data_IF_071428182531
#
_entry.id   IF_071428182531
#
_cell.length_a   1.000
_cell.length_b   1.000
_cell.length_c   1.000
_cell.angle_alpha   90.00
_cell.angle_beta   90.00
_cell.angle_gamma   90.00
#
_symmetry.space_group_name_H-M   'P 1'
#
loop_
_entity.id
_entity.type
_entity.pdbx_description
1 polymer ?
#
# COMPACT_ATOMS: atom_id res chain seq x y z
N UNK A 1 -8.21 2.18 7.53
CA UNK A 1 -9.23 3.12 7.08
C UNK A 1 -9.46 3.93 5.76
N UNK A 2 -9.91 4.80 5.56
CA UNK A 2 -10.21 5.35 3.86
C UNK A 2 -10.50 6.66 4.35
N UNK A 3 -10.73 7.51 6.05
CA UNK A 3 -11.41 8.95 5.84
C UNK A 3 -11.09 9.68 6.68
N UNK A 4 -10.74 10.83 6.86
CA UNK A 4 -10.03 11.44 7.63
C UNK A 4 -10.87 11.71 9.24
N UNK A 5 -11.98 11.35 9.44
CA UNK A 5 -12.63 11.16 10.22
C UNK A 5 -12.67 9.41 10.96
N UNK A 6 -11.86 9.06 10.28
CA UNK A 6 -11.80 7.56 10.84
C UNK A 6 -10.52 8.16 11.68
N UNK A 7 -9.94 8.68 11.19
CA UNK A 7 -8.68 9.02 11.95
C UNK A 7 -8.67 9.86 12.88
N UNK A 8 -9.59 10.86 13.08
CA UNK A 8 -10.17 11.29 14.62
C UNK A 8 -10.55 10.08 15.54
N UNK A 9 -11.04 9.38 15.25
CA UNK A 9 -11.83 8.30 15.68
C UNK A 9 -10.65 7.70 16.43
N UNK A 10 -9.40 7.28 15.59
CA UNK A 10 -8.39 5.76 16.06
C UNK A 10 -7.54 7.13 17.19
N UNK A 11 -7.26 8.41 16.90
CA UNK A 11 -6.52 9.14 17.65
C UNK A 11 -7.19 9.33 19.04
N UNK A 12 -8.71 9.22 19.40
CA UNK A 12 -9.25 9.36 20.44
C UNK A 12 -9.14 7.83 21.20
N UNK A 13 -9.57 6.78 20.75
CA UNK A 13 -8.89 5.39 21.03
C UNK A 13 -8.23 5.26 21.49
N UNK A 14 -6.86 5.64 20.79
CA UNK A 14 -5.23 5.80 20.89
C UNK A 14 -5.15 6.15 22.17
N UNK A 15 -6.07 7.26 23.03
CA UNK A 15 -5.40 8.48 24.50
C UNK A 15 -6.02 6.72 25.47
N UNK A 16 -6.67 6.26 25.08
CA UNK A 16 -7.21 5.07 26.53
C UNK A 16 -6.93 3.88 26.65
N UNK A 17 -6.55 2.84 24.97
CA UNK A 17 -6.15 2.28 24.87
C UNK A 17 -5.13 2.00 24.16
N UNK A 18 -3.96 1.01 24.56
CA UNK A 18 -2.89 0.68 24.15
C UNK A 18 -2.67 0.18 22.84
N UNK A 19 -3.32 -0.62 22.43
CA UNK A 19 -2.88 -2.10 21.39
C UNK A 19 -4.20 -1.42 20.36
N UNK A 20 -4.32 -0.38 19.46
CA UNK A 20 -4.63 0.30 18.44
C UNK A 20 -3.83 0.31 17.05
N UNK A 21 -4.49 -0.70 16.29
CA UNK A 21 -3.00 -0.42 15.54
C UNK A 21 -4.23 0.10 14.04
N UNK A 22 -3.51 0.36 12.96
CA UNK A 22 -4.64 0.63 11.92
C UNK A 22 -3.72 0.99 10.60
N UNK A 23 -4.69 -0.02 9.82
CA UNK A 23 -4.19 -0.17 8.37
C UNK A 23 -4.74 1.22 7.15
N UNK A 24 -3.66 1.24 6.40
CA UNK A 24 -4.11 1.84 5.41
C UNK A 24 -3.76 0.65 3.85
N UNK A 25 -4.37 0.71 2.93
CA UNK A 25 -4.18 0.59 1.75
C UNK A 25 -3.67 1.37 0.70
N UNK A 26 -2.60 1.04 -0.20
CA UNK A 26 -1.82 2.04 -1.06
C UNK A 26 -3.41 2.53 -2.12
N UNK A 27 -4.10 2.02 -2.40
CA UNK A 27 -5.54 3.00 -3.17
C UNK A 27 -5.71 4.49 -2.47
N UNK A 28 -5.78 3.78 -1.41
CA UNK A 28 -6.52 4.59 -0.76
C UNK A 28 -5.09 6.07 -0.25
N UNK A 29 -4.21 5.54 -0.99
CA UNK A 29 -2.72 7.13 -1.09
C UNK A 29 -2.64 7.25 -2.18
N UNK A 30 -3.26 7.00 -3.26
CA UNK A 30 -3.34 6.87 -4.43
C UNK A 30 -3.96 7.56 -5.78
N UNK A 31 -5.40 6.86 -5.37
CA UNK A 31 -6.30 6.97 -6.25
C UNK A 31 -7.64 7.59 -5.25
N UNK A 32 -8.42 8.72 -5.82
CA UNK A 32 -9.34 9.24 -5.67
C UNK A 32 -10.99 8.72 -6.36
N UNK A 33 -11.52 9.49 -5.22
CA UNK A 33 -12.76 9.40 -5.67
C UNK A 33 -13.62 9.65 -7.81
N UNK A 34 -12.91 10.98 -8.19
CA UNK A 34 -12.56 11.44 -9.26
C UNK A 34 -11.89 10.30 -10.17
N UNK A 35 -11.11 9.69 -9.65
CA UNK A 35 -10.43 8.19 -11.10
C UNK A 35 -11.33 7.59 -10.52
N UNK A 36 -12.16 7.35 -10.06
CA UNK A 36 -13.22 6.18 -10.03
C UNK A 36 -14.52 6.63 -10.90
N UNK A 37 -14.82 8.39 -10.93
CA UNK A 37 -15.70 8.39 -11.95
C UNK A 37 -15.68 7.62 -12.96
N UNK A 38 -14.27 7.97 -13.68
CA UNK A 38 -14.14 7.70 -14.89
C UNK A 38 -13.62 6.62 -15.36
N UNK A 39 -13.67 5.17 -14.57
CA UNK A 39 -13.32 3.97 -14.85
C UNK A 39 -14.03 3.10 -13.71
N UNK A 40 -14.90 2.57 -14.72
CA UNK A 40 -15.45 1.54 -13.34
C UNK A 40 -14.54 0.17 -12.59
N UNK A 41 -13.30 0.09 -13.30
CA UNK A 41 -12.43 -1.01 -12.92
C UNK A 41 -11.95 -0.82 -11.34
N UNK A 42 -12.23 0.66 -10.85
CA UNK A 42 -11.87 0.87 -9.62
C UNK A 42 -13.28 1.08 -8.86
N UNK A 43 -13.74 0.16 -8.93
CA UNK A 43 -14.90 -0.05 -8.08
C UNK A 43 -14.60 -0.65 -7.02
N UNK A 44 -14.33 -0.18 -5.62
CA UNK A 44 -14.26 -1.55 -4.45
C UNK A 44 -14.84 -0.93 -3.30
N UNK A 45 -14.70 -2.10 -2.31
CA UNK A 45 -14.96 -1.84 -0.65
C UNK A 45 -14.08 -1.52 0.31
N UNK A 46 -14.17 -0.30 0.86
CA UNK A 46 -14.46 1.03 0.78
C UNK A 46 -14.21 1.43 -0.30
N UNK A 47 -15.27 2.00 -0.82
CA UNK A 47 -14.79 2.99 -2.30
C UNK A 47 -13.70 4.42 -1.88
N UNK A 48 -13.14 4.92 -2.93
CA UNK A 48 -12.37 5.61 -2.88
C UNK A 48 -13.14 7.02 -2.49
N UNK A 49 -12.16 7.29 -2.04
CA UNK A 49 -12.53 8.92 -1.47
C UNK A 49 -12.38 10.11 -2.00
N UNK A 50 -12.69 11.14 -0.95
CA UNK A 50 -11.92 12.40 -2.14
C UNK A 50 -10.84 12.96 -1.63
N UNK A 51 -9.78 13.78 -2.19
CA UNK A 51 -8.57 14.00 -2.18
C UNK A 51 -8.22 14.61 -1.01
N UNK A 52 -9.39 15.22 -0.59
CA UNK A 52 -8.74 15.82 0.92
C UNK A 52 -8.50 14.43 2.28
N UNK A 53 -9.38 13.48 2.00
CA UNK A 53 -9.57 12.20 2.87
C UNK A 53 -7.79 11.16 2.42
N UNK A 54 -7.62 11.18 1.14
CA UNK A 54 -5.99 10.66 0.70
C UNK A 54 -4.74 11.58 1.71
N UNK A 55 -5.03 13.36 1.20
CA UNK A 55 -4.25 13.97 2.14
C UNK A 55 -4.17 13.47 3.69
N UNK A 56 -4.79 13.30 4.37
CA UNK A 56 -5.31 12.93 5.85
C UNK A 56 -4.59 11.58 6.08
N UNK A 57 -4.66 10.60 4.90
CA UNK A 57 -4.27 9.41 5.14
C UNK A 57 -2.72 9.74 5.35
N UNK A 58 -2.02 10.27 4.35
CA UNK A 58 -0.78 10.56 4.59
C UNK A 58 -0.38 11.75 5.93
N UNK A 59 -1.37 12.65 6.17
CA UNK A 59 -0.87 12.80 7.67
C UNK A 59 -0.75 11.90 8.55
N UNK A 60 -1.90 10.83 8.33
CA UNK A 60 -2.05 9.86 9.31
C UNK A 60 -0.80 8.83 9.26
N UNK A 61 -0.36 8.65 8.26
CA UNK A 61 1.16 8.14 8.34
C UNK A 61 2.42 8.91 8.91
N UNK A 62 2.63 10.20 9.11
CA UNK A 62 3.29 10.84 9.35
C UNK A 62 3.11 10.92 10.56
N UNK A 63 2.13 11.44 11.33
CA UNK A 63 2.24 11.49 12.95
C UNK A 63 2.01 9.94 13.19
N UNK A 64 2.26 8.98 13.10
CA UNK A 64 2.63 7.87 13.17
C UNK A 64 0.75 6.94 14.00
N UNK A 65 -0.63 7.68 13.54
CA UNK A 65 -1.44 7.17 13.51
C UNK A 65 -1.89 6.23 12.87
N UNK A 66 -1.11 5.96 11.77
CA UNK A 66 -1.49 4.86 10.70
C UNK A 66 0.00 4.01 11.09
N UNK A 67 -0.14 2.56 11.07
CA UNK A 67 0.83 1.75 11.71
C UNK A 67 1.28 0.75 10.73
N UNK A 68 0.61 0.45 9.76
CA UNK A 68 0.68 -0.96 8.44
C UNK A 68 0.37 0.10 7.15
N UNK A 69 0.53 -1.03 6.22
CA UNK A 69 0.45 -0.69 4.88
C UNK A 69 -0.28 -2.28 4.45
N UNK A 70 -1.72 -2.75 4.42
CA UNK A 70 -1.76 -4.01 3.75
C UNK A 70 -2.60 -3.39 2.52
N UNK A 71 -2.49 -4.30 1.46
CA UNK A 71 -2.77 -3.57 0.08
C UNK A 71 -4.52 -4.20 -0.32
N UNK A 72 -4.90 -4.84 0.23
CA UNK A 72 -6.41 -5.50 -0.16
C UNK A 72 -6.41 -6.02 -0.80
N UNK A 73 -5.38 -6.93 -1.67
CA UNK A 73 -5.43 -7.49 -2.65
C UNK A 73 -6.57 -8.29 -3.44
N UNK A 74 -7.83 -7.73 -4.03
CA UNK A 74 -8.78 -8.75 -4.36
C UNK A 74 -9.24 -8.84 -5.75
N UNK A 75 -8.08 -9.79 -6.46
CA UNK A 75 -7.92 -9.65 -7.87
C UNK A 75 -9.79 -10.15 -8.67
N UNK A 76 -10.04 -9.37 -9.76
CA UNK A 76 -11.13 -10.15 -10.48
C UNK A 76 -10.44 -9.63 -11.67
N UNK A 77 -11.10 -10.85 -12.62
CA UNK A 77 -10.84 -10.55 -14.40
C UNK A 77 -11.72 -9.17 -14.56
N UNK A 78 -10.89 -8.37 -15.57
CA UNK A 78 -11.41 -7.29 -16.02
C UNK A 78 -13.26 -7.71 -17.11
N UNK A 79 -13.53 -8.50 -17.10
CA UNK A 79 -14.39 -8.81 -17.77
C UNK A 79 -15.39 -9.60 -16.72
N UNK A 80 -15.00 -9.60 -15.17
CA UNK A 80 -16.23 -10.25 -13.88
C UNK A 80 -16.04 -8.32 -13.85
N UNK A 81 -15.70 -7.88 -13.64
CA UNK A 81 -15.39 -6.14 -12.88
C UNK A 81 -16.12 -5.28 -14.06
N UNK A 82 -16.45 -5.67 -15.49
CA UNK A 82 -17.76 -4.77 -16.01
C UNK A 82 -18.94 -5.59 -16.37
N UNK A 83 -18.85 -6.71 -16.41
CA UNK A 83 -19.78 -7.35 -16.59
C UNK A 83 -20.87 -7.73 -15.18
N UNK A 84 -20.21 -8.05 -13.81
CA UNK A 84 -20.99 -8.22 -13.16
C UNK A 84 -20.73 -7.24 -11.64
N UNK A 85 -19.85 -6.25 -12.20
CA UNK A 85 -19.64 -4.97 -11.28
C UNK A 85 -19.25 -5.40 -10.40
N UNK A 86 -18.04 -6.13 -10.31
CA UNK A 86 -17.42 -7.00 -8.90
C UNK A 86 -16.51 -5.72 -8.06
N UNK A 87 -16.45 -5.83 -6.86
CA UNK A 87 -15.83 -4.95 -5.88
C UNK A 87 -14.75 -5.24 -5.72
N UNK A 88 -13.50 -4.48 -5.36
CA UNK A 88 -11.67 -5.08 -5.79
C UNK A 88 -11.13 -4.55 -6.62
N UNK A 89 -9.83 -4.78 -6.42
CA UNK A 89 -9.18 -4.18 -7.43
C UNK A 89 -7.53 -5.56 -6.95
N UNK A 90 -6.40 -5.51 -8.15
CA UNK A 90 -5.39 -5.91 -7.81
C UNK A 90 -4.55 -4.88 -7.09
N UNK A 91 -3.70 -5.22 -6.07
CA UNK A 91 -2.94 -4.21 -4.87
C UNK A 91 -1.46 -4.84 -5.20
N UNK A 92 -1.50 -6.13 -4.50
CA UNK A 92 -0.30 -6.47 -4.41
C UNK A 92 0.92 -6.34 -4.54
N UNK A 93 1.16 -6.54 -6.14
CA UNK A 93 2.08 -6.46 -7.18
C UNK A 93 2.90 -5.10 -7.35
N UNK A 94 2.47 -4.26 -7.27
CA UNK A 94 2.74 -2.76 -6.92
C UNK A 94 3.23 -1.87 -5.88
N UNK A 95 2.22 -2.31 -4.77
CA UNK A 95 2.07 -1.59 -3.41
C UNK A 95 3.45 -1.05 -3.06
N UNK A 96 4.66 -2.14 -2.93
CA UNK A 96 6.22 -0.89 -2.55
C UNK A 96 6.70 -0.38 -3.68
N UNK A 97 6.68 -1.31 -4.89
CA UNK A 97 7.09 0.16 -5.59
C UNK A 97 6.27 1.59 -5.68
N UNK A 98 4.80 1.89 -5.37
CA UNK A 98 4.42 3.16 -5.20
C UNK A 98 4.97 3.81 -4.16
N UNK A 99 5.35 3.01 -3.00
CA UNK A 99 5.92 3.50 -1.75
C UNK A 99 7.10 3.58 -1.86
N UNK A 100 7.99 3.58 -2.46
CA UNK A 100 9.51 3.54 -3.45
C UNK A 100 9.30 5.36 -4.24
N UNK A 101 8.24 5.27 -5.04
CA UNK A 101 8.08 6.40 -5.84
C UNK A 101 7.30 7.40 -4.81
N UNK A 102 6.88 7.07 -3.51
CA UNK A 102 6.40 8.40 -3.29
C UNK A 102 7.87 8.58 -1.79
N UNK A 103 8.75 7.65 -2.07
CA UNK A 103 9.94 8.59 -1.02
C UNK A 103 10.81 9.28 -1.89
N UNK A 104 10.71 8.83 -3.51
CA UNK A 104 11.17 10.00 -4.35
C UNK A 104 10.93 11.07 -4.58
N UNK A 105 9.22 11.20 -4.37
CA UNK A 105 8.86 12.20 -4.11
C UNK A 105 8.57 13.17 -2.99
N UNK A 106 9.64 12.51 -2.05
CA UNK A 106 9.37 13.51 -0.72
C UNK A 106 8.22 13.34 0.32
N UNK A 107 7.34 12.78 0.08
CA UNK A 107 6.32 12.45 0.92
C UNK A 107 6.56 11.55 1.69
N UNK A 108 7.01 10.86 1.98
CA UNK A 108 7.42 9.77 3.04
C UNK A 108 9.13 9.40 2.86
N UNK A 109 9.70 9.12 4.33
CA UNK A 109 10.88 8.84 4.30
C UNK A 109 10.99 7.26 4.11
N UNK A 110 12.03 6.27 3.77
CA UNK A 110 12.62 5.02 3.32
C UNK A 110 12.36 4.37 4.66
N UNK A 111 12.92 5.10 5.62
CA UNK A 111 12.76 4.66 6.96
C UNK A 111 11.18 4.11 7.35
N UNK A 112 10.60 5.10 6.91
CA UNK A 112 8.86 5.06 7.58
C UNK A 112 8.18 3.58 6.96
N UNK A 113 8.98 3.61 5.51
CA UNK A 113 7.84 2.43 4.74
C UNK A 113 8.66 1.23 5.22
N UNK A 114 9.87 0.90 5.61
CA UNK A 114 10.59 -0.20 6.21
C UNK A 114 9.78 -0.52 7.63
N UNK A 115 9.34 0.51 8.40
CA UNK A 115 8.41 0.53 9.68
C UNK A 115 6.85 0.18 9.64
N UNK A 116 6.48 0.52 8.24
CA UNK A 116 5.03 -0.01 7.72
C UNK A 116 4.68 -0.98 6.89
N UNK A 117 5.55 -1.24 6.48
CA UNK A 117 5.76 -2.76 5.68
C UNK A 117 6.46 -4.00 6.13
N UNK A 118 7.25 -3.99 7.52
CA UNK A 118 8.04 -4.90 8.08
C UNK A 118 8.33 -4.81 9.56
N UNK A 119 8.62 -4.01 10.21
CA UNK A 119 9.05 -3.79 11.58
C UNK A 119 7.78 -4.27 12.75
N UNK A 120 6.65 -3.08 11.86
CA UNK A 120 5.28 -2.76 12.60
C UNK A 120 4.55 -4.00 12.52
N UNK A 121 4.09 -4.90 11.26
CA UNK A 121 3.34 -6.15 11.00
C UNK A 121 3.96 -7.37 11.61
N UNK A 122 5.37 -7.49 11.45
CA UNK A 122 6.17 -8.42 12.40
C UNK A 122 5.98 -8.50 13.94
N UNK A 123 5.60 -7.34 14.45
CA UNK A 123 5.59 -6.77 16.06
C UNK A 123 3.97 -6.75 16.59
N UNK A 124 3.26 -6.58 15.19
CA UNK A 124 1.40 -6.94 15.56
C UNK A 124 1.14 -8.30 15.17
N UNK A 125 1.60 -8.86 14.54
CA UNK A 125 1.50 -10.32 14.43
C UNK A 125 2.81 -11.23 14.80
N UNK A 126 3.34 -10.65 15.87
CA UNK A 126 4.04 -11.45 16.68
C UNK A 126 4.66 -12.77 15.83
N UNK A 127 5.41 -12.40 14.74
CA UNK A 127 6.08 -13.24 13.65
C UNK A 127 7.72 -12.90 14.16
N UNK A 128 8.04 -13.84 14.89
CA UNK A 128 9.44 -14.39 15.66
C UNK A 128 10.30 -13.86 13.86
N UNK A 129 11.63 -13.22 14.30
CA UNK A 129 13.28 -13.48 13.60
C UNK A 129 12.57 -12.89 12.46
N UNK A 130 11.54 -11.70 12.17
CA UNK A 130 10.91 -11.16 10.69
C UNK A 130 11.21 -10.00 11.34
N UNK A 131 10.92 -9.31 9.69
CA UNK A 131 11.11 -7.38 9.95
C UNK A 131 12.31 -6.78 10.68
N UNK A 132 13.28 -7.58 10.12
CA UNK A 132 14.09 -6.48 10.73
C UNK A 132 15.71 -6.82 10.17
N UNK A 133 16.72 -6.84 9.42
CA UNK A 133 18.53 -6.90 9.20
C UNK A 133 19.05 -6.69 10.11
N UNK A 134 18.96 -7.96 11.16
CA UNK A 134 19.64 -8.04 12.42
C UNK A 134 20.07 -9.33 12.78
N UNK A 135 21.59 -9.55 13.47
CA UNK A 135 21.73 -10.98 14.01
C UNK A 135 21.06 -11.66 14.23
N UNK A 136 20.54 -12.87 13.99
CA UNK A 136 19.47 -13.85 14.66
C UNK A 136 18.30 -13.29 13.89
N UNK A 137 18.46 -12.78 13.50
CA UNK A 137 16.93 -12.93 12.55
C UNK A 137 16.84 -13.41 11.08
N UNK A 138 16.11 -13.93 10.75
CA UNK A 138 16.02 -14.72 9.37
C UNK A 138 16.62 -13.91 8.10
N UNK A 139 17.16 -14.18 7.11
CA UNK A 139 17.69 -13.61 5.98
C UNK A 139 16.80 -13.27 4.80
N UNK A 140 15.34 -12.34 5.07
CA UNK A 140 14.33 -12.05 4.59
C UNK A 140 14.81 -10.68 3.95
N UNK A 141 14.80 -10.20 2.67
CA UNK A 141 15.50 -8.84 2.31
C UNK A 141 15.08 -8.75 0.76
N UNK A 142 14.50 -7.27 0.59
CA UNK A 142 14.33 -6.69 -1.07
C UNK A 142 15.66 -6.10 -1.12
N UNK A 143 16.37 -6.31 -1.91
CA UNK A 143 16.74 -5.20 -2.95
C UNK A 143 16.18 -4.10 -3.56
N UNK A 144 16.75 -3.03 -3.66
CA UNK A 144 15.96 -2.13 -4.12
C UNK A 144 16.90 -0.97 -4.68
N UNK A 145 16.55 -0.44 -6.50
CA UNK A 145 17.23 0.43 -6.91
C UNK A 145 16.39 1.41 -6.72
N UNK A 146 16.68 2.82 -6.21
CA UNK A 146 16.04 4.24 -5.61
C UNK A 146 16.09 5.12 -6.75
N UNK A 147 16.77 4.98 -7.94
CA UNK A 147 17.55 5.70 -8.57
C UNK A 147 16.50 5.14 -10.45
N UNK A 148 16.09 4.31 -10.74
CA UNK A 148 15.48 3.04 -11.74
C UNK A 148 14.01 3.71 -11.85
N UNK A 149 14.36 4.86 -13.01
CA UNK A 149 12.32 5.04 -13.56
C UNK A 149 12.26 3.95 -14.64
N UNK A 150 10.68 3.50 -14.67
CA UNK A 150 9.93 2.76 -15.37
C UNK A 150 8.76 2.95 -15.58
N UNK A 151 7.69 2.52 -16.79
CA UNK A 151 6.41 2.86 -16.24
C UNK A 151 6.06 1.30 -15.93
N UNK A 152 5.20 1.46 -14.88
CA UNK A 152 3.95 0.18 -14.61
C UNK A 152 3.32 0.10 -16.23
N UNK A 153 2.99 -1.52 -16.40
CA UNK A 153 2.19 -1.83 -17.75
C UNK A 153 1.59 -3.01 -17.13
N UNK A 154 0.15 -2.81 -18.16
CA UNK A 154 -0.82 -4.36 -17.62
C UNK A 154 0.23 -5.64 -18.07
N UNK A 155 0.90 -5.42 -19.37
CA UNK A 155 1.43 -6.47 -19.82
C UNK A 155 2.24 -7.32 -18.79
N UNK A 156 3.05 -6.26 -18.01
CA UNK A 156 4.14 -7.27 -17.18
C UNK A 156 3.44 -7.44 -15.91
N UNK A 157 1.90 -7.75 -15.82
CA UNK A 157 1.36 -8.00 -14.60
C UNK A 157 1.22 -9.41 -14.54
N UNK A 158 2.00 -9.82 -13.53
CA UNK A 158 1.86 -11.44 -13.10
C UNK A 158 0.67 -11.98 -13.01
N UNK A 159 -0.09 -11.30 -12.00
CA UNK A 159 -1.16 -11.59 -11.12
C UNK A 159 -2.31 -12.10 -12.25
N UNK A 160 -2.78 -13.35 -12.31
CA UNK A 160 -3.84 -13.61 -12.94
C UNK A 160 -5.02 -12.99 -14.01
N UNK A 161 -5.30 -11.77 -13.26
CA UNK A 161 -6.89 -10.83 -13.62
C UNK A 161 -5.71 -10.10 -14.65
N UNK A 162 -4.53 -9.55 -15.08
CA UNK A 162 -3.75 -9.62 -15.94
C UNK A 162 -4.49 -7.73 -16.52
N UNK A 163 -4.52 -7.54 -15.64
CA UNK A 163 -4.83 -5.86 -15.68
C UNK A 163 -4.07 -5.37 -14.21
N UNK A 164 -4.39 -4.06 -13.97
CA UNK A 164 -3.62 -3.00 -13.21
C UNK A 164 -4.67 -1.65 -12.80
N UNK A 165 -4.91 -0.88 -11.75
CA UNK A 165 -4.91 0.58 -11.46
C UNK A 165 -4.42 1.26 -11.89
N UNK A 166 -2.90 1.13 -11.93
CA UNK A 166 -1.55 2.03 -12.29
C UNK A 166 -1.00 1.63 -13.23
N UNK A 167 -1.62 1.49 -14.78
CA UNK A 167 -1.33 0.98 -16.01
C UNK A 167 -0.49 2.39 -16.53
N UNK A 168 0.55 2.58 -17.00
CA UNK A 168 0.95 3.59 -17.72
C UNK A 168 1.59 4.82 -16.30
N UNK A 169 1.27 4.28 -15.41
CA UNK A 169 2.22 5.23 -14.33
C UNK A 169 3.86 5.49 -14.15
N UNK A 170 4.19 6.36 -14.48
CA UNK A 170 5.45 6.65 -13.98
C UNK A 170 6.15 6.65 -12.95
N UNK A 171 7.45 5.12 -12.43
CA UNK A 171 7.67 5.09 -10.75
C UNK A 171 9.03 5.39 -11.01
N UNK A 172 9.49 5.82 -9.75
CA UNK A 172 10.80 6.57 -9.46
C UNK A 172 11.23 5.23 -8.19
N UNK A 173 11.95 4.39 -8.18
CA UNK A 173 11.97 3.33 -7.85
C UNK A 173 11.72 1.93 -7.74
N UNK A 174 12.94 0.92 -7.86
CA UNK A 174 12.61 -0.47 -8.28
C UNK A 174 12.84 -1.93 -7.10
N UNK A 175 11.82 -2.82 -7.22
CA UNK A 175 12.93 -4.21 -6.64
C UNK A 175 13.20 -4.79 -7.02
N UNK A 176 14.68 -5.17 -6.73
CA UNK A 176 15.76 -5.96 -8.12
C UNK A 176 15.61 -7.18 -7.79
N UNK A 177 15.38 -7.72 -6.42
CA UNK A 177 15.66 -8.96 -6.27
C UNK A 177 14.88 -9.01 -4.52
N UNK A 178 14.58 -9.99 -4.40
CA UNK A 178 13.75 -10.68 -2.74
C UNK A 178 14.53 -12.01 -2.18
N UNK A 179 15.31 -12.09 -1.31
CA UNK A 179 15.48 -13.19 -0.98
C UNK A 179 14.64 -14.17 0.50
N UNK A 180 14.49 -15.01 0.28
CA UNK A 180 13.98 -15.39 1.46
C UNK A 180 14.61 -16.78 2.23
N UNK A 181 15.43 -16.64 3.59
CA UNK A 181 16.16 -17.56 4.36
C UNK A 181 17.30 -17.43 3.61
N UNK A 182 17.97 -16.41 2.89
CA UNK A 182 19.47 -16.56 2.58
C UNK A 182 19.37 -16.99 0.82
#
# INVERSE_FOLDING_TARGET
>A
ISLASELDAVREAKKTVEDVYVEVTPHHLFLTEEDAKHNPLLRMKPELKAKSDVEAMWTGIADGTINTIGTDHAPHLMSEKIEKLTFGIPGVEWALALMLNAVNEGKISLGKVIELYSETPAKIFRIKNKGKIEVGYDADFSIIDMDKKWVIKEEDTISKCAWTPYNNWEIKGSIEATYVRG
#
